data_IF_374516745085
#
_entry.id   IF_374516745085
#
_cell.length_a   1.000
_cell.length_b   1.000
_cell.length_c   1.000
_cell.angle_alpha   90.00
_cell.angle_beta   90.00
_cell.angle_gamma   90.00
#
_symmetry.space_group_name_H-M   'P 1'
#
loop_
_entity.id
_entity.type
_entity.pdbx_description
1 polymer ?
#
# COMPACT_ATOMS: atom_id res chain seq x y z
N UNK A 1 -14.18 -24.17 -22.44
CA UNK A 1 -15.45 -24.03 -21.69
C UNK A 1 -14.76 -24.60 -20.47
N UNK A 2 -14.92 -24.25 -19.49
CA UNK A 2 -14.77 -25.21 -18.16
C UNK A 2 -16.09 -25.76 -18.22
N UNK A 3 -16.23 -27.36 -18.16
CA UNK A 3 -16.96 -28.11 -18.29
C UNK A 3 -17.29 -28.81 -16.85
N UNK A 4 -16.77 -28.23 -16.07
CA UNK A 4 -16.74 -29.05 -14.70
C UNK A 4 -16.35 -28.28 -13.35
N UNK A 5 -16.84 -27.66 -12.36
CA UNK A 5 -15.59 -27.37 -11.12
C UNK A 5 -14.54 -28.64 -10.69
N UNK A 6 -13.55 -27.34 -10.74
CA UNK A 6 -12.56 -28.26 -10.44
C UNK A 6 -11.55 -28.68 -9.20
N UNK A 7 -13.10 -27.92 -8.27
CA UNK A 7 -12.94 -27.79 -6.92
C UNK A 7 -13.76 -29.50 -6.07
N UNK A 8 -14.77 -29.73 -7.23
CA UNK A 8 -15.75 -30.59 -6.34
C UNK A 8 -15.67 -31.55 -5.92
N UNK A 9 -14.00 -32.27 -5.31
CA UNK A 9 -13.48 -33.59 -4.98
C UNK A 9 -12.38 -32.74 -3.70
N UNK A 10 -12.34 -31.44 -3.82
CA UNK A 10 -11.24 -30.80 -2.89
C UNK A 10 -12.14 -30.82 -1.00
N UNK A 11 -11.32 -31.98 -0.71
CA UNK A 11 -11.45 -31.94 0.73
C UNK A 11 -10.79 -30.77 1.84
N UNK A 12 -11.57 -30.16 3.17
CA UNK A 12 -10.98 -29.31 3.54
C UNK A 12 -9.79 -29.99 4.54
N UNK A 13 -8.47 -30.40 4.46
CA UNK A 13 -7.07 -30.75 5.42
C UNK A 13 -7.08 -30.01 6.81
N UNK A 14 -7.53 -28.79 6.99
CA UNK A 14 -7.58 -28.41 7.98
C UNK A 14 -7.83 -28.81 9.58
N UNK A 15 -6.97 -29.35 9.97
CA UNK A 15 -7.73 -29.49 11.28
C UNK A 15 -8.27 -28.23 12.34
N UNK A 16 -8.01 -27.11 11.95
CA UNK A 16 -7.88 -26.11 12.88
C UNK A 16 -9.20 -25.37 12.09
N UNK A 17 -10.27 -24.96 13.26
CA UNK A 17 -11.35 -24.27 12.67
C UNK A 17 -10.88 -22.80 11.91
N UNK A 18 -11.97 -22.57 11.16
CA UNK A 18 -11.42 -21.33 10.27
C UNK A 18 -11.87 -20.19 10.99
N UNK A 19 -10.89 -19.18 10.88
CA UNK A 19 -11.51 -17.72 11.48
C UNK A 19 -13.05 -17.30 10.77
N UNK A 20 -13.84 -17.19 11.73
CA UNK A 20 -14.96 -16.50 10.97
C UNK A 20 -15.04 -15.29 9.95
N UNK A 21 -15.56 -15.37 8.60
CA UNK A 21 -15.03 -14.22 7.49
C UNK A 21 -15.36 -13.24 8.10
N UNK A 22 -15.88 -12.29 8.82
CA UNK A 22 -16.35 -11.10 9.58
C UNK A 22 -14.62 -10.80 9.81
N UNK A 23 -14.11 -11.43 10.82
CA UNK A 23 -12.58 -11.62 11.35
C UNK A 23 -11.89 -11.18 9.99
N UNK A 24 -11.75 -11.32 8.69
CA UNK A 24 -10.85 -11.09 7.90
C UNK A 24 -10.69 -9.83 7.31
N UNK A 25 -11.54 -8.52 7.70
CA UNK A 25 -11.63 -7.27 7.15
C UNK A 25 -12.23 -6.78 8.06
N UNK A 26 -11.50 -5.56 8.14
CA UNK A 26 -12.12 -4.35 9.05
C UNK A 26 -13.37 -4.08 8.45
N UNK A 27 -14.36 -3.98 9.79
CA UNK A 27 -15.60 -3.48 9.79
C UNK A 27 -15.84 -1.32 9.55
N UNK A 28 -16.46 -0.93 9.06
CA UNK A 28 -16.55 0.37 8.60
C UNK A 28 -15.83 1.15 9.67
N UNK A 29 -16.31 0.78 10.81
CA UNK A 29 -16.56 1.80 12.34
C UNK A 29 -14.40 1.66 12.75
N UNK A 30 -14.20 0.41 12.44
CA UNK A 30 -12.52 0.22 12.76
C UNK A 30 -11.30 0.99 11.62
N UNK A 31 -11.79 0.25 10.24
CA UNK A 31 -11.69 1.19 9.34
C UNK A 31 -11.61 2.85 9.45
N UNK A 32 -13.00 3.61 10.19
CA UNK A 32 -12.38 4.92 10.07
C UNK A 32 -11.64 5.12 11.94
N UNK A 33 -11.49 4.60 12.36
CA UNK A 33 -10.68 4.59 13.22
C UNK A 33 -9.14 4.67 13.31
N UNK A 34 -8.85 3.49 12.08
CA UNK A 34 -7.46 3.27 12.14
C UNK A 34 -6.96 4.27 11.01
N UNK A 35 -7.66 5.08 10.05
CA UNK A 35 -7.32 6.18 9.11
C UNK A 35 -7.36 7.69 9.82
N UNK A 36 -7.97 7.60 11.17
CA UNK A 36 -8.02 8.70 12.15
C UNK A 36 -6.70 8.58 12.50
N UNK A 37 -6.39 7.57 13.07
CA UNK A 37 -5.22 7.01 14.07
C UNK A 37 -4.65 7.42 13.33
N UNK A 38 -3.73 7.05 11.75
CA UNK A 38 -2.64 6.95 11.04
C UNK A 38 -2.50 8.10 10.50
N UNK A 39 -3.42 8.93 10.20
CA UNK A 39 -3.68 9.80 9.64
C UNK A 39 -2.94 11.39 11.08
N UNK A 40 -3.03 11.41 12.08
CA UNK A 40 -3.09 11.71 13.36
C UNK A 40 -0.98 11.88 13.64
N UNK A 41 -0.98 10.95 13.09
CA UNK A 41 0.29 10.11 13.68
C UNK A 41 1.50 10.15 12.28
N UNK A 42 1.95 10.83 11.27
CA UNK A 42 2.40 11.00 10.49
C UNK A 42 4.24 10.43 10.57
N UNK A 43 4.03 10.86 11.68
CA UNK A 43 5.63 10.90 12.20
C UNK A 43 6.42 9.21 11.86
N UNK A 44 5.45 8.28 11.94
CA UNK A 44 6.01 6.95 11.52
C UNK A 44 5.43 6.83 10.00
N UNK A 45 6.70 6.15 9.03
CA UNK A 45 6.47 5.56 8.11
C UNK A 45 5.37 4.90 7.58
N UNK A 46 5.40 3.54 8.95
CA UNK A 46 4.81 2.86 8.47
C UNK A 46 3.12 2.94 8.39
N UNK A 47 2.62 4.31 9.30
CA UNK A 47 1.57 4.65 9.66
C UNK A 47 1.14 5.82 8.33
N UNK A 48 1.78 6.52 7.30
CA UNK A 48 1.77 6.91 6.14
C UNK A 48 1.22 5.82 5.43
N UNK A 49 2.16 4.43 5.17
CA UNK A 49 1.96 3.46 4.38
C UNK A 49 0.53 3.12 4.50
N UNK A 50 0.37 2.67 5.77
CA UNK A 50 -1.31 1.71 6.16
C UNK A 50 -1.89 2.97 5.86
N UNK A 51 -1.73 4.52 5.48
CA UNK A 51 -2.92 5.36 5.39
C UNK A 51 -3.16 5.04 3.66
N UNK A 52 -2.54 5.06 3.02
CA UNK A 52 -2.13 4.89 1.33
C UNK A 52 -2.71 3.47 1.41
N UNK A 53 -2.12 2.48 1.70
CA UNK A 53 -3.14 1.32 1.33
C UNK A 53 -4.51 1.09 1.53
N UNK A 54 -4.73 1.65 2.36
CA UNK A 54 -6.03 1.53 3.14
C UNK A 54 -6.80 2.83 2.17
N UNK A 55 -6.17 3.32 1.41
CA UNK A 55 -6.85 4.39 0.95
C UNK A 55 -7.31 4.16 -0.94
N UNK A 56 -6.05 3.71 -1.26
CA UNK A 56 -5.48 3.62 -2.56
C UNK A 56 -5.50 2.26 -3.38
N UNK A 57 -5.75 1.16 -2.40
CA UNK A 57 -5.49 -0.17 -2.64
C UNK A 57 -4.03 -0.76 -3.30
N UNK A 58 -3.15 -0.01 -3.17
CA UNK A 58 -1.45 0.04 -3.38
C UNK A 58 -0.78 -1.14 -2.90
N UNK A 59 0.20 -2.09 -3.14
CA UNK A 59 0.65 -2.98 -3.15
C UNK A 59 1.91 -2.40 -1.29
N UNK A 60 2.15 -3.24 -0.57
CA UNK A 60 2.85 -2.94 0.58
C UNK A 60 4.24 -2.78 -0.68
N UNK A 61 4.59 -3.91 -1.65
CA UNK A 61 5.76 -3.78 -1.92
C UNK A 61 5.90 -2.41 -2.91
N UNK A 62 4.82 -2.33 -3.42
CA UNK A 62 4.93 -0.75 -4.21
C UNK A 62 4.97 0.12 -3.61
N UNK A 63 4.31 0.51 -2.59
CA UNK A 63 4.12 1.69 -1.83
C UNK A 63 5.30 1.67 -1.08
N UNK A 64 6.41 0.84 -0.62
CA UNK A 64 7.47 1.03 -0.13
C UNK A 64 8.26 1.58 -1.46
N UNK A 65 8.12 1.24 -3.05
CA UNK A 65 8.80 1.62 -3.89
C UNK A 65 8.07 3.03 -4.53
N UNK A 66 7.55 4.07 -3.91
CA UNK A 66 7.40 4.90 -4.28
C UNK A 66 8.56 6.43 -4.03
N UNK A 67 8.70 6.90 -4.94
CA UNK A 67 9.46 8.36 -4.92
C UNK A 67 8.82 9.45 -4.93
N UNK A 68 9.14 10.96 -4.63
CA UNK A 68 8.77 11.84 -4.81
C UNK A 68 8.43 12.22 -6.13
N UNK A 69 8.83 11.68 -6.77
CA UNK A 69 8.52 11.96 -8.48
C UNK A 69 7.28 11.11 -8.71
N UNK A 70 7.01 9.90 -8.35
CA UNK A 70 6.23 9.13 -8.52
C UNK A 70 4.31 9.60 -8.20
N UNK A 71 4.97 10.61 -6.97
CA UNK A 71 3.23 11.33 -6.69
C UNK A 71 3.50 13.29 -7.07
N UNK A 72 1.99 13.01 -7.66
CA UNK A 72 1.76 14.32 -8.64
C UNK A 72 0.26 15.32 -7.82
N UNK A 73 1.06 16.03 -7.36
CA UNK A 73 0.05 16.79 -5.95
C UNK A 73 -0.73 17.74 -6.97
N UNK A 74 -0.56 18.03 -8.51
CA UNK A 74 -1.52 18.94 -9.21
C UNK A 74 -2.39 17.51 -9.75
N UNK A 75 -2.02 17.12 -10.80
CA UNK A 75 -2.91 15.69 -11.33
C UNK A 75 -3.31 14.88 -10.47
N UNK A 76 -3.71 15.06 -8.84
CA UNK A 76 -3.71 14.15 -8.10
C UNK A 76 -4.00 12.66 -8.02
N UNK A 77 -2.64 12.11 -8.63
CA UNK A 77 -1.92 10.83 -9.20
C UNK A 77 -0.90 10.05 -8.68
N UNK A 78 -0.49 9.54 -7.99
CA UNK A 78 0.30 8.17 -8.07
C UNK A 78 0.75 7.47 -9.18
N UNK A 79 2.00 7.15 -9.28
CA UNK A 79 2.13 6.57 -10.41
C UNK A 79 3.03 5.39 -10.07
N UNK A 80 2.64 4.17 -10.10
CA UNK A 80 3.33 2.82 -9.65
C UNK A 80 3.76 2.31 -10.58
N UNK A 81 4.68 2.22 -10.89
CA UNK A 81 6.15 1.66 -11.48
C UNK A 81 7.16 0.50 -11.02
N UNK A 82 7.48 0.31 -10.05
CA UNK A 82 8.37 -0.25 -9.12
C UNK A 82 7.73 -0.62 -8.07
N UNK A 83 8.32 -1.89 -7.36
CA UNK A 83 8.53 -1.69 -5.99
C UNK A 83 9.67 -1.76 -5.18
N UNK A 84 9.69 -1.92 -4.21
CA UNK A 84 11.38 -1.79 -3.27
C UNK A 84 11.06 -3.67 -2.78
N UNK A 85 12.47 -4.28 -3.16
CA UNK A 85 12.35 -5.30 -2.84
C UNK A 85 13.17 -5.27 -1.24
N UNK A 86 12.30 -5.09 -0.20
CA UNK A 86 12.88 -5.36 1.19
C UNK A 86 13.13 -6.31 1.75
N UNK A 87 12.91 -7.32 0.71
CA UNK A 87 13.29 -8.77 1.70
C UNK A 87 14.83 -9.23 1.47
N UNK A 88 15.51 -9.26 -0.36
CA UNK A 88 16.79 -9.63 -0.66
C UNK A 88 17.36 -8.79 -1.26
N UNK A 89 17.30 -7.71 -2.51
CA UNK A 89 18.35 -6.85 -2.54
C UNK A 89 18.28 -5.56 -1.53
N UNK A 90 17.56 -5.13 -1.05
CA UNK A 90 17.29 -3.54 -0.61
C UNK A 90 17.23 -2.36 -1.49
N UNK A 91 16.90 -2.85 -2.43
CA UNK A 91 16.51 -1.82 -3.76
C UNK A 91 15.32 -1.84 -4.51
N UNK A 92 15.37 -0.92 -5.39
CA UNK A 92 13.90 -0.63 -6.47
C UNK A 92 14.13 -2.17 -7.13
N UNK A 93 13.01 -2.60 -7.46
CA UNK A 93 12.69 -3.62 -8.55
C UNK A 93 11.41 -3.51 -9.34
N UNK A 94 12.35 -3.73 -10.88
CA UNK A 94 10.35 -3.38 -11.56
C UNK A 94 9.31 -4.22 -11.28
N UNK A 95 8.37 -4.11 -11.25
CA UNK A 95 7.01 -4.66 -11.42
C UNK A 95 7.06 -6.32 -11.90
N UNK A 96 6.68 -7.26 -11.29
CA UNK A 96 6.78 -8.81 -12.07
C UNK A 96 6.02 -8.88 -13.27
N UNK A 97 5.27 -8.02 -13.77
CA UNK A 97 4.38 -8.37 -14.58
C UNK A 97 4.02 -6.40 -15.08
N UNK A 98 4.23 -5.96 -17.00
CA UNK A 98 3.94 -5.37 -17.37
C UNK A 98 2.24 -4.56 -16.67
N UNK A 99 1.23 -5.27 -16.61
CA UNK A 99 0.20 -5.20 -16.17
C UNK A 99 0.20 -4.51 -14.60
N UNK A 100 1.51 -4.37 -13.71
CA UNK A 100 1.52 -4.00 -12.29
C UNK A 100 1.62 -3.00 -12.41
N UNK A 101 2.32 -2.21 -13.73
CA UNK A 101 2.37 -0.77 -13.94
C UNK A 101 1.08 0.05 -14.18
N UNK A 102 0.71 1.19 -13.19
CA UNK A 102 -0.78 1.58 -13.42
C UNK A 102 -0.61 3.35 -12.61
N UNK A 103 -1.67 3.85 -12.38
CA UNK A 103 -1.83 5.27 -12.17
C UNK A 103 -3.21 4.70 -11.32
N UNK A 104 -2.62 5.49 -9.83
CA UNK A 104 -3.84 5.87 -8.90
C UNK A 104 -4.32 7.42 -8.53
N UNK A 105 -5.75 7.69 -8.92
CA UNK A 105 -5.85 8.75 -8.53
C UNK A 105 -6.02 8.54 -6.82
N UNK A 106 -5.71 9.96 -6.59
CA UNK A 106 -5.81 10.61 -5.26
C UNK A 106 -6.75 11.47 -4.47
N UNK A 107 -7.07 11.82 -3.45
CA UNK A 107 -8.15 12.60 -2.95
C UNK A 107 -7.08 14.07 -2.22
N UNK A 108 -7.89 14.88 -2.23
CA UNK A 108 -7.31 16.13 -1.66
C UNK A 108 -6.51 16.03 -0.30
N UNK A 109 -7.36 15.41 0.51
CA UNK A 109 -7.02 15.24 1.84
C UNK A 109 -5.41 13.96 2.08
N UNK A 110 -5.64 12.88 0.66
CA UNK A 110 -4.15 12.35 0.87
C UNK A 110 -2.77 13.46 -0.30
N UNK A 111 -3.21 14.02 -0.52
CA UNK A 111 -2.03 15.24 -1.14
C UNK A 111 -1.84 15.79 -0.39
N UNK A 112 -2.65 16.61 0.70
CA UNK A 112 -2.36 16.87 1.83
C UNK A 112 -1.63 16.26 3.09
N UNK A 113 -1.76 15.16 3.13
CA UNK A 113 -1.09 14.11 4.30
C UNK A 113 0.27 13.90 3.83
N UNK A 114 0.23 13.87 2.79
CA UNK A 114 1.76 13.49 1.72
C UNK A 114 2.74 14.55 1.96
N UNK A 115 1.81 15.70 1.38
CA UNK A 115 2.81 17.08 2.03
C UNK A 115 3.04 17.62 3.05
N UNK A 116 1.99 17.27 4.04
CA UNK A 116 2.67 17.80 5.66
C UNK A 116 3.67 16.51 5.91
N UNK A 117 3.66 15.28 5.24
CA UNK A 117 4.66 14.45 5.42
C UNK A 117 5.87 14.71 4.94
N UNK A 118 5.91 15.01 3.77
CA UNK A 118 7.05 15.52 2.87
C UNK A 118 8.02 16.62 3.77
N UNK A 119 7.07 18.05 4.37
CA UNK A 119 7.67 19.31 5.09
C UNK A 119 7.47 18.72 6.78
N UNK A 120 7.21 17.87 6.98
CA UNK A 120 7.51 17.58 8.76
C UNK A 120 8.24 16.78 9.11
N UNK A 121 8.28 15.42 8.55
CA UNK A 121 8.79 13.85 8.60
C UNK A 121 10.25 13.54 7.65
N UNK A 122 9.40 13.94 6.44
CA UNK A 122 10.72 13.17 5.32
C UNK A 122 12.27 14.28 5.62
N UNK A 123 13.24 12.53 5.52
CA UNK A 123 14.41 13.32 5.34
C UNK A 123 14.95 13.08 3.68
N UNK A 124 15.57 14.01 3.50
CA UNK A 124 16.36 14.09 1.95
C UNK A 124 17.25 12.19 2.06
N UNK A 125 17.45 11.76 0.91
CA UNK A 125 17.84 10.88 0.53
C UNK A 125 18.19 10.58 -0.91
N UNK A 126 19.34 9.90 -0.99
CA UNK A 126 20.03 9.79 -2.44
C UNK A 126 19.40 9.18 -3.45
N UNK A 127 18.33 8.10 -3.36
CA UNK A 127 17.13 7.62 -4.20
C UNK A 127 15.73 8.26 -4.21
N UNK A 128 15.47 9.21 -3.60
CA UNK A 128 14.44 9.86 -3.68
C UNK A 128 13.47 9.83 -2.91
N UNK A 129 13.04 8.41 -2.04
CA UNK A 129 12.59 7.34 -1.81
C UNK A 129 11.87 8.65 -0.71
N UNK A 130 10.26 7.84 -0.46
CA UNK A 130 9.03 8.29 0.55
C UNK A 130 9.00 7.76 1.42
N UNK A 131 10.26 6.63 1.64
CA UNK A 131 9.97 5.92 3.12
C UNK A 131 11.60 5.11 3.24
N UNK A 132 12.25 6.31 3.32
CA UNK A 132 13.83 6.07 3.53
C UNK A 132 13.69 5.55 5.24
N UNK A 133 14.72 4.58 4.89
CA UNK A 133 15.15 4.10 7.07
C UNK A 133 16.80 5.31 6.46
N UNK A 134 16.73 5.43 8.05
CA UNK A 134 18.21 6.11 8.48
C UNK A 134 19.43 5.31 8.49
#
# INVERSE_FOLDING_TARGET
MIERNFCDFTTIRSSVESEPKEAKFLEINEYTSLIECVGQNIRYHSYVIIYLIAGTDIHFAEALGLTWNDISSENKIIDVNKIYNYNTTFDFAPTKNTSSVHKIPIYDHTVKLMKDYKEKCWIENNQNRVYASD
#
